data_IF_165955325934
#
_entry.id   IF_165955325934
#
_cell.length_a   1.000
_cell.length_b   1.000
_cell.length_c   1.000
_cell.angle_alpha   90.00
_cell.angle_beta   90.00
_cell.angle_gamma   90.00
#
_symmetry.space_group_name_H-M   'P 1'
#
loop_
_entity.id
_entity.type
_entity.pdbx_description
1 polymer ?
#
# COMPACT_ATOMS: atom_id res chain seq x y z
N UNK A 1 8.53 -13.72 -19.24
CA UNK A 1 8.40 -11.85 -19.42
C UNK A 1 8.73 -11.74 -20.57
N UNK A 2 7.70 -11.00 -21.15
CA UNK A 2 7.40 -10.85 -22.45
C UNK A 2 8.40 -9.52 -23.09
N UNK A 3 8.70 -9.40 -24.63
CA UNK A 3 9.57 -8.90 -25.18
C UNK A 3 9.10 -7.08 -25.09
N UNK A 4 7.35 -7.23 -25.52
CA UNK A 4 6.85 -6.19 -25.60
C UNK A 4 6.42 -5.44 -24.20
N UNK A 5 6.70 -6.05 -23.12
CA UNK A 5 6.62 -5.19 -21.59
C UNK A 5 8.01 -4.36 -21.52
N UNK A 6 9.45 -4.89 -21.70
CA UNK A 6 10.03 -4.00 -22.02
C UNK A 6 10.46 -3.06 -22.91
N UNK A 7 9.18 -2.78 -23.97
CA UNK A 7 9.56 -2.03 -25.09
C UNK A 7 8.50 -0.58 -24.30
N UNK A 8 7.08 -1.70 -24.01
CA UNK A 8 6.08 -0.29 -23.35
C UNK A 8 6.75 0.18 -22.39
N UNK A 9 8.09 -0.70 -21.17
CA UNK A 9 8.53 0.55 -19.97
C UNK A 9 9.82 1.87 -20.57
N UNK A 10 10.03 1.25 -21.44
CA UNK A 10 11.38 1.83 -22.26
C UNK A 10 10.88 3.22 -23.11
N UNK A 11 9.40 2.90 -23.87
CA UNK A 11 8.86 4.18 -24.30
C UNK A 11 8.04 5.27 -22.99
N UNK A 12 7.94 4.60 -22.10
CA UNK A 12 7.30 5.05 -20.76
C UNK A 12 8.16 5.87 -20.40
N UNK A 13 9.68 5.00 -20.41
CA UNK A 13 11.05 6.04 -19.67
C UNK A 13 11.19 7.02 -20.18
N UNK A 14 11.45 7.15 -21.64
CA UNK A 14 11.26 8.24 -22.89
C UNK A 14 10.64 9.13 -22.60
N UNK A 15 9.63 9.32 -22.52
CA UNK A 15 8.30 10.41 -22.66
C UNK A 15 8.43 10.76 -21.01
N UNK A 16 8.65 10.21 -20.05
CA UNK A 16 8.64 10.72 -18.60
C UNK A 16 9.98 10.82 -17.91
N UNK A 17 11.22 10.47 -18.31
CA UNK A 17 12.08 10.73 -17.54
C UNK A 17 12.75 11.74 -18.35
N UNK A 18 13.08 11.91 -19.97
CA UNK A 18 13.60 12.84 -20.62
C UNK A 18 13.17 14.16 -20.20
N UNK A 19 11.95 14.53 -20.23
CA UNK A 19 11.17 15.91 -19.85
C UNK A 19 11.43 16.06 -18.92
N UNK A 20 11.48 15.54 -17.60
CA UNK A 20 11.66 15.34 -15.95
C UNK A 20 13.29 15.80 -15.72
N UNK A 21 13.93 15.52 -16.45
CA UNK A 21 15.90 16.21 -16.54
C UNK A 21 16.18 17.35 -17.25
N UNK A 22 15.03 17.77 -18.49
CA UNK A 22 15.67 18.81 -19.03
C UNK A 22 14.86 20.22 -18.57
N UNK A 23 13.28 19.75 -17.58
CA UNK A 23 12.98 20.90 -17.16
C UNK A 23 14.03 20.98 -15.46
N UNK A 24 14.20 20.02 -15.03
CA UNK A 24 15.34 19.86 -14.11
C UNK A 24 16.81 20.68 -14.45
N UNK A 25 16.65 20.78 -15.54
CA UNK A 25 18.80 21.59 -16.31
C UNK A 25 19.11 20.84 -15.48
N UNK A 26 18.78 18.99 -15.81
CA UNK A 26 19.82 18.42 -14.90
C UNK A 26 20.02 18.16 -13.66
N UNK A 27 19.38 18.77 -12.83
CA UNK A 27 19.09 18.40 -11.43
C UNK A 27 17.73 17.85 -11.21
N UNK A 28 17.27 17.16 -10.09
CA UNK A 28 15.84 16.89 -9.19
C UNK A 28 15.44 18.39 -8.73
N UNK A 29 15.00 19.53 -9.29
CA UNK A 29 13.97 20.50 -8.94
C UNK A 29 13.01 20.43 -7.95
N UNK A 30 12.49 20.66 -7.55
CA UNK A 30 10.96 20.80 -7.44
C UNK A 30 10.11 20.69 -8.67
N UNK A 31 10.29 21.66 -9.19
CA UNK A 31 9.85 21.47 -11.18
C UNK A 31 9.96 20.07 -11.95
N UNK A 32 11.13 19.42 -11.80
CA UNK A 32 11.37 18.19 -12.00
C UNK A 32 10.80 16.95 -11.79
N UNK A 33 10.73 17.31 -10.16
CA UNK A 33 9.80 16.55 -9.24
C UNK A 33 8.56 16.29 -9.66
N UNK A 34 7.95 17.62 -9.75
CA UNK A 34 6.52 17.43 -10.20
C UNK A 34 6.30 16.95 -11.75
N UNK A 35 7.15 17.10 -12.82
CA UNK A 35 7.21 16.52 -14.21
C UNK A 35 7.11 15.23 -13.77
N UNK A 36 7.79 15.00 -13.39
CA UNK A 36 8.22 13.08 -13.24
C UNK A 36 6.92 12.77 -12.73
N UNK A 37 6.15 13.33 -11.02
CA UNK A 37 5.21 12.54 -10.74
C UNK A 37 3.93 12.66 -11.75
N UNK A 38 3.60 13.73 -12.41
CA UNK A 38 2.62 13.87 -13.46
C UNK A 38 2.54 12.81 -14.58
N UNK A 39 3.80 13.15 -15.22
CA UNK A 39 4.05 11.94 -16.56
C UNK A 39 4.05 10.27 -16.09
N UNK A 40 4.55 10.36 -14.75
CA UNK A 40 4.71 9.04 -14.86
C UNK A 40 3.26 8.19 -14.25
N UNK A 41 2.43 9.36 -14.15
CA UNK A 41 0.93 9.00 -14.53
C UNK A 41 0.26 9.03 -15.47
N UNK A 42 0.06 9.85 -15.90
CA UNK A 42 -0.29 10.28 -17.52
C UNK A 42 0.26 9.50 -18.45
N UNK A 43 1.72 8.82 -18.72
CA UNK A 43 2.63 8.85 -19.91
C UNK A 43 1.70 7.22 -19.84
N UNK A 44 2.00 6.23 -19.05
CA UNK A 44 0.90 4.69 -19.31
C UNK A 44 0.00 4.54 -19.18
N UNK A 45 -1.16 5.61 -18.43
CA UNK A 45 -2.87 5.47 -18.56
C UNK A 45 -2.57 5.82 -20.44
N UNK A 46 -2.45 6.80 -20.86
CA UNK A 46 -2.35 7.60 -22.36
C UNK A 46 -2.06 6.23 -23.01
N UNK A 47 -0.95 5.68 -23.49
CA UNK A 47 -0.09 5.01 -24.08
C UNK A 47 -1.14 3.23 -24.02
N UNK A 48 -1.24 3.03 -22.46
CA UNK A 48 -2.55 1.74 -23.27
C UNK A 48 -3.96 2.07 -23.39
N UNK A 49 -3.61 3.52 -24.05
CA UNK A 49 -5.56 3.33 -24.97
C UNK A 49 -5.46 3.37 -26.11
N UNK A 50 -3.87 4.08 -26.50
CA UNK A 50 -3.96 3.95 -28.15
C UNK A 50 -3.78 2.66 -28.57
N UNK A 51 -4.63 2.53 -29.78
CA UNK A 51 -4.73 0.68 -29.79
C UNK A 51 -3.43 0.75 -31.60
N UNK A 52 -3.09 1.89 -31.75
CA UNK A 52 -1.98 1.82 -32.45
C UNK A 52 -0.99 1.28 -32.38
N UNK A 53 -0.33 1.26 -30.84
CA UNK A 53 0.78 0.91 -30.03
C UNK A 53 0.41 -0.92 -29.66
N UNK A 54 0.99 -1.45 -31.05
CA UNK A 54 1.19 -3.14 -30.55
C UNK A 54 1.69 -3.27 -29.49
N UNK A 55 2.33 -2.95 -28.68
CA UNK A 55 3.04 -3.03 -27.67
C UNK A 55 1.68 -2.76 -26.12
N UNK A 56 0.76 -2.18 -26.51
CA UNK A 56 0.20 -2.00 -25.58
C UNK A 56 -1.23 -3.12 -25.45
N UNK A 57 -1.28 -3.65 -26.60
CA UNK A 57 -2.52 -4.44 -26.96
C UNK A 57 -1.85 -6.33 -25.92
N UNK A 58 -0.61 -6.27 -26.13
CA UNK A 58 0.02 -7.47 -25.20
C UNK A 58 -0.25 -7.78 -24.11
N UNK A 59 -0.19 -6.54 -23.44
CA UNK A 59 0.25 -6.10 -22.03
C UNK A 59 -0.75 -5.88 -20.95
N UNK A 60 -1.13 -7.36 -19.91
CA UNK A 60 -1.92 -7.17 -19.15
C UNK A 60 -1.40 -6.46 -17.99
N UNK A 61 -1.70 -4.99 -17.44
CA UNK A 61 -1.77 -4.31 -16.34
C UNK A 61 -3.22 -3.54 -16.32
N UNK A 62 -3.55 -3.67 -15.41
CA UNK A 62 -5.07 -2.89 -14.72
C UNK A 62 -4.48 -1.69 -14.48
N UNK A 63 -5.40 -0.66 -14.94
CA UNK A 63 -4.97 0.96 -14.82
C UNK A 63 -5.10 1.05 -13.64
N UNK A 64 -5.54 1.10 -12.93
CA UNK A 64 -5.76 1.61 -11.33
C UNK A 64 -4.96 0.73 -10.56
N UNK A 65 -4.53 -0.24 -10.52
CA UNK A 65 -3.57 -1.07 -10.30
C UNK A 65 -1.85 0.25 -10.46
N UNK A 66 -1.93 0.12 -11.98
CA UNK A 66 -0.48 1.69 -12.00
C UNK A 66 -1.20 2.68 -10.82
N UNK A 67 -2.13 3.17 -11.11
CA UNK A 67 -2.35 4.23 -10.36
C UNK A 67 -1.65 4.16 -9.02
N UNK A 68 -2.38 3.17 -8.20
CA UNK A 68 -1.94 2.47 -6.75
C UNK A 68 -0.01 2.62 -6.75
N UNK A 69 0.39 1.63 -7.53
CA UNK A 69 1.56 1.86 -7.48
C UNK A 69 2.02 3.21 -7.11
N UNK A 70 1.56 4.28 -8.44
CA UNK A 70 2.49 5.07 -9.01
C UNK A 70 2.21 5.60 -7.28
N UNK A 71 1.35 5.94 -7.03
CA UNK A 71 0.81 6.72 -5.47
C UNK A 71 1.79 5.68 -4.19
N UNK A 72 2.19 4.68 -4.04
CA UNK A 72 2.84 4.27 -3.35
C UNK A 72 4.06 4.71 -3.31
N UNK A 73 5.11 4.51 -4.61
CA UNK A 73 6.24 5.11 -4.89
C UNK A 73 6.55 6.48 -5.14
N UNK A 74 5.69 6.96 -5.47
CA UNK A 74 5.80 8.84 -5.58
C UNK A 74 5.77 8.99 -3.70
N UNK A 75 4.85 8.48 -3.16
CA UNK A 75 5.19 8.77 -1.88
C UNK A 75 6.76 8.49 -0.73
N UNK A 76 6.78 7.27 -1.47
CA UNK A 76 8.06 6.85 -0.53
C UNK A 76 9.47 7.52 -1.29
N UNK A 77 9.54 7.64 -2.69
CA UNK A 77 10.67 8.39 -3.04
C UNK A 77 10.69 9.72 -2.48
N UNK A 78 9.21 11.05 -3.06
CA UNK A 78 9.02 12.07 -3.09
C UNK A 78 9.05 12.80 -2.13
N UNK A 79 7.80 12.12 -1.61
CA UNK A 79 7.32 12.63 0.20
C UNK A 79 7.62 12.16 1.05
N UNK A 80 8.53 11.02 1.38
CA UNK A 80 8.69 10.48 2.52
C UNK A 80 11.02 10.78 2.39
N UNK A 81 11.48 10.98 3.50
CA UNK A 81 12.70 11.33 3.41
C UNK A 81 13.51 10.18 2.32
N UNK A 82 13.17 9.54 1.82
CA UNK A 82 13.74 8.17 1.31
C UNK A 82 14.51 8.32 -0.19
N UNK A 83 14.87 10.02 -0.69
CA UNK A 83 15.89 10.28 -1.16
C UNK A 83 16.06 11.67 -1.24
N UNK A 84 15.99 12.14 -0.16
CA UNK A 84 16.32 14.02 -0.01
C UNK A 84 17.43 13.95 0.45
N UNK A 85 18.76 12.75 0.64
CA UNK A 85 19.89 12.91 0.55
C UNK A 85 21.17 12.19 0.45
N UNK A 86 20.55 12.12 -1.92
CA UNK A 86 21.08 11.96 -2.44
C UNK A 86 21.70 13.21 -3.13
N UNK A 87 22.42 13.45 -2.15
CA UNK A 87 23.60 15.04 -2.46
C UNK A 87 24.79 14.61 -2.96
N UNK A 88 24.40 14.16 -4.38
CA UNK A 88 25.60 13.82 -5.11
C UNK A 88 26.82 14.77 -5.43
N UNK A 89 28.03 14.48 -4.74
CA UNK A 89 29.21 15.56 -4.25
C UNK A 89 29.43 15.53 -5.89
N UNK A 90 28.95 16.17 -7.14
CA UNK A 90 29.95 15.70 -8.31
C UNK A 90 28.89 17.48 -8.44
N UNK A 91 30.22 18.10 -9.49
CA UNK A 91 30.62 19.35 -9.95
C UNK A 91 29.84 19.75 -11.37
N UNK A 92 29.82 18.17 -11.92
CA UNK A 92 29.95 18.19 -13.46
C UNK A 92 27.73 17.83 -13.57
N UNK A 93 27.22 18.91 -14.19
CA UNK A 93 26.24 19.49 -14.39
C UNK A 93 25.62 17.59 -15.22
N UNK A 94 26.28 17.67 -16.36
CA UNK A 94 25.97 16.22 -17.22
C UNK A 94 26.18 15.03 -16.57
N UNK A 95 26.53 14.84 -15.78
CA UNK A 95 26.77 13.92 -14.81
C UNK A 95 26.02 13.26 -13.72
N UNK A 96 25.40 14.95 -13.54
CA UNK A 96 24.27 14.99 -12.44
C UNK A 96 22.77 14.38 -13.18
N UNK A 97 22.88 14.69 -14.14
CA UNK A 97 21.97 14.69 -15.24
C UNK A 97 21.55 13.59 -15.65
N UNK A 98 22.76 12.60 -16.03
CA UNK A 98 22.80 11.22 -16.49
C UNK A 98 22.57 10.25 -15.12
N UNK A 99 22.67 10.60 -13.93
CA UNK A 99 22.81 9.88 -12.95
C UNK A 99 21.26 9.99 -12.44
N UNK A 100 20.75 10.78 -12.97
CA UNK A 100 19.27 11.34 -12.77
C UNK A 100 18.19 10.35 -13.54
N UNK A 101 18.77 10.52 -14.72
CA UNK A 101 18.08 9.61 -15.87
C UNK A 101 17.89 8.20 -15.08
N UNK A 102 19.40 7.31 -14.84
CA UNK A 102 19.19 6.47 -14.41
C UNK A 102 18.40 6.37 -13.28
N UNK A 103 18.21 6.71 -11.87
CA UNK A 103 17.34 6.88 -10.85
C UNK A 103 16.06 6.65 -11.36
N UNK A 104 15.27 7.84 -12.21
CA UNK A 104 14.11 8.00 -12.32
C UNK A 104 14.06 7.03 -13.40
N UNK A 105 14.66 6.43 -14.37
CA UNK A 105 14.26 5.40 -14.79
C UNK A 105 14.08 3.79 -14.03
N UNK A 106 14.75 3.44 -12.92
CA UNK A 106 14.97 2.52 -12.23
C UNK A 106 13.70 2.90 -10.99
N UNK A 107 12.91 4.07 -10.87
CA UNK A 107 11.64 4.36 -9.72
C UNK A 107 10.52 3.94 -11.15
N UNK A 108 10.54 4.57 -12.40
CA UNK A 108 9.37 4.26 -13.76
C UNK A 108 9.54 2.80 -13.74
N UNK A 109 10.54 2.19 -13.76
CA UNK A 109 10.49 0.60 -13.78
C UNK A 109 10.05 0.08 -12.70
N UNK A 110 10.65 0.54 -11.49
CA UNK A 110 9.67 -0.39 -10.17
C UNK A 110 8.31 -0.36 -10.09
N UNK A 111 7.49 1.40 -10.94
CA UNK A 111 6.48 1.34 -10.42
C UNK A 111 5.41 0.73 -11.64
N UNK A 112 5.69 1.05 -12.73
CA UNK A 112 5.29 -0.60 -13.67
C UNK A 112 5.16 -1.79 -13.42
N UNK A 113 6.33 -2.17 -12.95
CA UNK A 113 6.32 -3.22 -12.54
C UNK A 113 5.32 -3.93 -11.31
N UNK A 114 5.32 -2.85 -10.35
CA UNK A 114 4.59 -3.56 -9.05
C UNK A 114 2.50 -3.33 -9.69
N UNK A 115 2.53 -2.21 -10.58
CA UNK A 115 1.27 -2.49 -10.97
C UNK A 115 0.89 -3.58 -11.70
N UNK A 116 2.30 -4.17 -12.34
CA UNK A 116 1.58 -5.72 -13.01
C UNK A 116 1.44 -6.95 -12.43
N UNK A 117 2.73 -6.50 -10.92
CA UNK A 117 2.63 -7.20 -9.95
C UNK A 117 1.17 -7.45 -9.25
N UNK A 118 1.03 -6.23 -8.75
CA UNK A 118 -0.55 -5.93 -8.18
C UNK A 118 -2.00 -6.57 -8.91
N UNK A 119 -1.63 -6.46 -10.06
CA UNK A 119 -2.73 -6.81 -11.51
C UNK A 119 -2.59 -8.62 -11.30
N UNK A 120 -1.73 -9.53 -11.36
CA UNK A 120 -1.57 -10.93 -11.42
C UNK A 120 -2.03 -11.21 -9.79
N UNK A 121 -1.03 -10.52 -8.85
CA UNK A 121 -1.53 -10.62 -7.31
C UNK A 121 -3.33 -10.70 -7.03
N UNK A 122 -3.76 -9.87 -7.84
CA UNK A 122 -5.38 -9.60 -7.11
C UNK A 122 -6.29 -10.89 -8.20
N UNK A 123 -5.45 -11.06 -9.35
CA UNK A 123 -6.06 -12.07 -10.61
C UNK A 123 -5.96 -13.34 -9.92
N UNK A 124 -5.30 -13.45 -9.22
CA UNK A 124 -4.93 -14.97 -8.31
C UNK A 124 -6.16 -15.82 -8.17
N UNK A 125 -6.07 -17.20 -8.41
CA UNK A 125 -6.79 -18.30 -8.00
C UNK A 125 -6.51 -18.03 -6.24
N UNK A 126 -8.13 -17.97 -5.64
CA UNK A 126 -8.49 -18.18 -4.31
C UNK A 126 -8.92 -19.09 -4.12
N UNK A 127 -7.90 -19.73 -3.34
CA UNK A 127 -8.29 -21.20 -2.62
C UNK A 127 -8.86 -20.99 -0.38
N UNK A 128 -7.84 -20.49 -0.35
CA UNK A 128 -8.09 -20.27 1.37
C UNK A 128 -8.40 -18.74 1.66
N UNK A 129 -10.10 -18.96 1.81
CA UNK A 129 -10.76 -17.35 2.00
C UNK A 129 -10.66 -16.19 3.28
N UNK A 130 -9.91 -17.39 4.19
CA UNK A 130 -8.90 -16.38 5.32
C UNK A 130 -7.99 -15.98 5.11
N UNK A 131 -6.73 -16.82 4.31
CA UNK A 131 -5.96 -16.03 4.26
C UNK A 131 -5.75 -15.04 3.28
N UNK A 132 -6.37 -15.60 1.89
CA UNK A 132 -6.67 -14.30 0.78
C UNK A 132 -7.35 -13.28 1.32
N UNK A 133 -8.61 -13.62 1.59
CA UNK A 133 -9.06 -11.67 2.17
C UNK A 133 -8.38 -11.02 3.34
N UNK A 134 -7.63 -11.91 4.14
CA UNK A 134 -6.40 -11.09 4.71
C UNK A 134 -4.92 -10.40 3.96
N UNK A 135 -4.37 -10.95 3.13
CA UNK A 135 -3.75 -11.15 2.34
C UNK A 135 -4.07 -9.05 1.18
N UNK A 136 -5.34 -9.65 0.81
CA UNK A 136 -5.69 -8.97 -0.17
C UNK A 136 -6.32 -7.41 0.60
N UNK A 137 -6.75 -7.46 1.65
CA UNK A 137 -7.11 -6.12 2.35
C UNK A 137 -5.43 -5.69 2.71
N UNK A 138 -4.93 -6.59 3.44
CA UNK A 138 -3.44 -6.20 3.52
C UNK A 138 -2.89 -4.83 2.81
N UNK A 139 -2.49 -5.38 1.08
CA UNK A 139 -2.07 -5.30 0.17
C UNK A 139 -2.65 -3.73 -0.19
N UNK A 140 -4.13 -3.71 0.29
CA UNK A 140 -4.42 -2.20 -0.58
C UNK A 140 -3.91 -0.99 0.83
N UNK A 141 -4.14 -1.45 2.37
CA UNK A 141 -3.92 -0.87 3.62
C UNK A 141 -3.04 -0.41 3.82
N UNK A 142 -2.14 -1.22 3.98
CA UNK A 142 -0.95 -1.51 4.62
C UNK A 142 0.52 -0.42 4.24
N UNK A 143 0.50 -0.49 2.96
CA UNK A 143 1.37 0.04 2.19
C UNK A 143 1.84 1.56 2.73
N UNK A 144 0.91 2.15 2.56
CA UNK A 144 0.81 3.83 2.33
C UNK A 144 0.90 4.18 3.57
N UNK A 145 0.66 3.84 4.69
CA UNK A 145 0.32 4.58 6.07
C UNK A 145 1.38 4.40 6.86
N UNK A 146 2.18 3.19 6.24
CA UNK A 146 3.36 2.76 6.72
C UNK A 146 4.88 3.34 6.26
N UNK A 147 4.72 3.94 4.78
CA UNK A 147 5.71 4.07 4.20
C UNK A 147 5.91 5.34 4.72
N UNK A 148 4.58 6.43 4.77
CA UNK A 148 4.45 7.72 5.43
C UNK A 148 5.05 7.50 7.42
N UNK A 149 4.30 6.73 7.93
CA UNK A 149 4.93 6.29 9.61
C UNK A 149 6.27 6.33 9.29
N UNK A 150 7.07 5.12 8.56
CA UNK A 150 8.48 5.14 8.73
C UNK A 150 9.75 5.87 8.19
N UNK A 151 8.88 6.82 7.36
CA UNK A 151 9.56 8.22 7.16
C UNK A 151 10.23 8.83 7.80
N UNK A 152 9.06 9.28 9.21
CA UNK A 152 9.17 9.87 10.31
C UNK A 152 10.04 9.11 11.42
N UNK A 153 10.01 7.72 11.47
CA UNK A 153 9.89 6.98 12.93
C UNK A 153 11.49 6.67 11.76
N UNK A 154 12.63 6.89 10.89
CA UNK A 154 13.81 6.11 10.49
C UNK A 154 14.57 7.52 10.77
N UNK A 155 14.28 8.53 11.25
CA UNK A 155 15.00 9.92 11.59
C UNK A 155 16.12 9.78 12.93
N UNK A 156 17.57 9.40 12.37
CA UNK A 156 18.54 9.09 13.09
C UNK A 156 19.05 10.22 13.78
N UNK A 157 19.12 11.45 13.72
CA UNK A 157 19.31 12.78 14.29
C UNK A 157 18.47 12.81 15.31
N UNK A 158 19.04 12.78 16.98
CA UNK A 158 18.69 12.78 18.03
C UNK A 158 17.94 14.50 18.39
N UNK A 159 18.96 15.85 17.28
CA UNK A 159 18.51 16.79 17.58
C UNK A 159 17.40 17.26 16.83
N UNK A 160 17.16 16.94 15.59
CA UNK A 160 15.88 16.63 14.92
C UNK A 160 14.80 16.38 15.13
N UNK A 161 15.29 15.28 15.95
CA UNK A 161 14.14 14.09 16.48
C UNK A 161 13.33 15.68 17.89
N UNK A 162 14.62 16.17 18.78
CA UNK A 162 13.99 16.80 19.62
C UNK A 162 13.48 18.18 19.03
N UNK A 163 14.10 18.89 18.39
CA UNK A 163 13.58 20.01 17.79
C UNK A 163 11.84 19.93 16.80
N UNK A 164 12.00 18.86 16.49
CA UNK A 164 10.37 18.33 15.32
C UNK A 164 9.15 17.44 15.85
N UNK A 165 9.78 17.33 17.58
CA UNK A 165 8.65 16.32 18.42
C UNK A 165 7.26 16.67 17.99
N UNK A 166 7.06 17.66 18.37
CA UNK A 166 5.37 17.79 18.53
C UNK A 166 5.02 17.57 16.92
N UNK A 167 5.53 17.99 16.05
CA UNK A 167 5.06 17.70 14.35
C UNK A 167 5.12 16.53 14.26
N UNK A 168 6.29 15.61 14.22
CA UNK A 168 6.14 13.99 14.39
C UNK A 168 4.90 13.25 15.40
N UNK A 169 4.58 13.60 16.48
CA UNK A 169 3.76 13.27 16.61
C UNK A 169 2.33 13.24 16.00
N UNK A 170 1.76 15.01 15.77
CA UNK A 170 0.89 15.27 15.09
C UNK A 170 0.55 14.43 13.44
N UNK A 171 1.86 14.26 12.95
CA UNK A 171 2.14 13.38 11.80
C UNK A 171 2.11 11.90 11.74
N UNK A 172 2.33 11.65 13.01
CA UNK A 172 2.00 10.12 13.38
C UNK A 172 0.45 10.03 13.30
N UNK A 173 -0.43 10.76 14.14
CA UNK A 173 -1.69 10.61 14.20
C UNK A 173 -2.71 10.54 13.33
N UNK A 174 -2.06 11.40 11.78
CA UNK A 174 -2.57 11.52 10.84
C UNK A 174 -2.62 10.53 10.04
N UNK A 175 -1.40 9.81 10.31
CA UNK A 175 -1.20 8.72 9.30
C UNK A 175 -1.60 7.35 9.95
N UNK A 176 -2.07 7.67 11.00
CA UNK A 176 -3.23 6.35 11.77
C UNK A 176 -4.38 6.74 11.11
N UNK A 177 -4.81 8.01 11.89
CA UNK A 177 -6.09 8.20 10.76
C UNK A 177 -6.33 7.40 9.46
N UNK A 178 -5.24 7.62 8.88
CA UNK A 178 -5.19 7.43 7.01
C UNK A 178 -5.67 5.79 7.24
N UNK A 179 -4.70 5.37 8.03
CA UNK A 179 -4.56 3.73 8.19
C UNK A 179 -6.13 3.45 8.21
N UNK A 180 -6.95 3.90 9.55
CA UNK A 180 -7.87 3.84 9.95
C UNK A 180 -9.13 4.24 8.98
N UNK A 181 -9.11 4.90 7.94
CA UNK A 181 -9.85 5.25 7.28
C UNK A 181 -10.07 4.33 5.84
N UNK A 182 -8.46 4.10 5.50
CA UNK A 182 -8.19 3.08 4.12
C UNK A 182 -8.68 1.80 4.77
N UNK A 183 -8.09 1.23 6.03
CA UNK A 183 -8.19 -0.23 6.24
C UNK A 183 -10.14 -0.18 6.44
N UNK A 184 -11.24 0.91 7.19
CA UNK A 184 -11.92 0.76 7.13
C UNK A 184 -13.01 0.43 5.53
N UNK A 185 -12.26 1.19 4.43
CA UNK A 185 -12.96 1.07 3.25
C UNK A 185 -12.64 0.20 2.65
N UNK A 186 -11.57 -0.21 2.55
CA UNK A 186 -11.01 -1.46 2.25
C UNK A 186 -11.87 -2.72 2.51
N UNK A 187 -11.84 -2.95 3.98
CA UNK A 187 -13.15 -3.80 4.66
C UNK A 187 -14.44 -3.43 3.92
N UNK A 188 -14.89 -2.24 3.82
CA UNK A 188 -16.48 -1.96 3.04
C UNK A 188 -16.44 -2.51 1.73
N UNK A 189 -15.31 -2.07 1.02
CA UNK A 189 -15.64 -2.24 -0.20
C UNK A 189 -15.63 -3.69 -0.65
N UNK A 190 -14.14 -4.42 -0.16
CA UNK A 190 -13.85 -5.98 -0.59
C UNK A 190 -14.73 -6.88 0.15
N UNK A 191 -15.11 -6.62 1.21
CA UNK A 191 -16.09 -8.03 1.78
C UNK A 191 -17.44 -7.45 1.20
N UNK A 192 -18.08 -6.47 0.90
CA UNK A 192 -19.44 -6.21 0.43
C UNK A 192 -19.83 -6.96 -0.72
N UNK A 193 -18.76 -7.11 -2.40
CA UNK A 193 -19.28 -7.61 -3.35
C UNK A 193 -19.44 -9.35 -2.91
N UNK A 194 -20.34 -9.95 -3.18
CA UNK A 194 -20.27 -11.66 -2.56
C UNK A 194 -21.45 -12.30 -3.41
N UNK A 195 -21.13 -12.99 -3.92
CA UNK A 195 -22.54 -13.04 -5.17
C UNK A 195 -23.91 -14.14 -4.08
N UNK A 196 -23.23 -14.76 -3.36
CA UNK A 196 -24.06 -15.91 -3.01
C UNK A 196 -24.12 -15.70 -1.62
N UNK A 197 -23.91 -15.09 -0.91
CA UNK A 197 -24.35 -14.65 0.87
C UNK A 197 -25.50 -13.79 1.36
N UNK A 198 -26.28 -13.52 2.06
CA UNK A 198 -27.29 -13.23 2.72
C UNK A 198 -26.89 -11.66 2.88
N UNK A 199 -27.28 -11.20 2.41
CA UNK A 199 -26.60 -9.21 2.85
C UNK A 199 -26.85 -8.88 4.43
N UNK A 200 -27.32 -9.60 4.88
CA UNK A 200 -27.50 -9.28 6.25
C UNK A 200 -26.73 -10.27 7.07
N UNK A 201 -25.81 -11.52 7.30
CA UNK A 201 -25.29 -12.29 7.35
C UNK A 201 -23.66 -11.62 7.21
N UNK A 202 -23.72 -10.95 5.62
CA UNK A 202 -22.70 -10.58 5.25
C UNK A 202 -22.30 -9.01 5.62
N UNK A 203 -23.38 -8.08 6.17
CA UNK A 203 -23.25 -7.02 6.70
C UNK A 203 -22.52 -7.27 8.63
N UNK A 204 -23.17 -8.49 8.82
CA UNK A 204 -22.66 -8.75 10.28
C UNK A 204 -20.85 -9.17 10.15
N UNK A 205 -20.84 -9.82 9.18
CA UNK A 205 -19.19 -10.33 9.15
C UNK A 205 -18.39 -9.04 9.06
N UNK A 206 -18.67 -8.33 7.92
CA UNK A 206 -18.04 -6.91 7.63
C UNK A 206 -17.96 -6.10 9.43
N UNK A 207 -19.18 -5.91 9.96
CA UNK A 207 -19.29 -5.23 11.00
C UNK A 207 -18.27 -5.78 11.97
N UNK A 208 -18.27 -7.19 12.08
CA UNK A 208 -17.66 -8.26 13.20
C UNK A 208 -16.24 -7.59 12.93
N UNK A 209 -15.70 -8.28 11.76
CA UNK A 209 -14.38 -7.86 11.30
C UNK A 209 -13.34 -6.43 11.38
N UNK A 210 -14.40 -5.56 11.25
CA UNK A 210 -14.10 -3.99 11.45
C UNK A 210 -13.74 -4.10 12.95
N UNK A 211 -15.20 -4.20 13.79
CA UNK A 211 -15.06 -3.91 15.23
C UNK A 211 -13.85 -4.62 15.78
N UNK A 212 -13.44 -5.99 16.01
CA UNK A 212 -12.35 -6.86 15.82
C UNK A 212 -11.08 -5.75 15.99
N UNK A 213 -10.88 -5.51 14.67
CA UNK A 213 -9.61 -4.88 14.17
C UNK A 213 -9.64 -3.37 14.64
N UNK A 214 -10.59 -2.94 14.77
CA UNK A 214 -10.62 -1.77 15.25
C UNK A 214 -10.04 -1.86 17.24
N UNK A 215 -10.74 -2.34 18.13
CA UNK A 215 -10.89 -3.00 19.20
C UNK A 215 -8.78 -3.42 19.59
N UNK A 216 -8.88 -4.26 18.67
CA UNK A 216 -7.03 -4.80 18.93
C UNK A 216 -6.16 -3.05 18.29
N UNK A 217 -6.43 -2.55 17.33
CA UNK A 217 -5.66 -1.61 16.58
C UNK A 217 -5.73 -0.95 17.70
N UNK A 218 -7.13 0.22 18.20
CA UNK A 218 -7.29 0.89 19.15
C UNK A 218 -6.77 0.81 20.53
N UNK A 219 -6.80 -0.58 21.05
CA UNK A 219 -6.07 -0.88 22.25
C UNK A 219 -4.44 -0.49 22.06
N UNK A 220 -4.21 -1.40 21.19
CA UNK A 220 -2.38 -0.86 20.75
C UNK A 220 -2.47 0.30 20.76
N UNK A 221 -3.09 1.13 20.41
CA UNK A 221 -2.72 2.83 19.47
C UNK A 221 -3.05 3.37 20.81
N UNK A 222 -3.48 3.39 21.75
CA UNK A 222 -4.50 4.30 22.47
C UNK A 222 -4.74 4.26 23.80
N UNK A 223 -4.69 2.34 24.11
CA UNK A 223 -5.19 1.70 24.89
C UNK A 223 -3.81 1.68 26.35
N UNK A 224 -3.66 0.59 27.26
CA UNK A 224 -2.65 0.08 28.36
C UNK A 224 -2.14 -1.15 27.08
N UNK A 225 -0.49 -0.64 27.19
CA UNK A 225 -0.21 -1.58 26.80
C UNK A 225 0.87 -2.83 28.02
N UNK A 226 0.73 -4.15 27.66
CA UNK A 226 1.53 -4.87 29.15
C UNK A 226 2.57 -4.32 29.17
N UNK A 227 3.80 -4.38 30.02
CA UNK A 227 5.52 -4.31 30.15
C UNK A 227 6.17 -4.88 29.35
N UNK A 228 5.60 -6.63 28.88
CA UNK A 228 6.36 -7.18 28.46
C UNK A 228 6.24 -6.75 26.42
N UNK A 229 5.29 -6.50 26.44
CA UNK A 229 5.14 -5.69 24.83
C UNK A 229 5.73 -5.04 24.83
N UNK A 230 6.06 -3.60 25.96
CA UNK A 230 6.54 -2.04 25.34
C UNK A 230 8.37 -2.79 25.09
N UNK A 231 8.27 -3.39 26.14
CA UNK A 231 9.86 -4.03 25.96
C UNK A 231 9.95 -5.01 25.46
N UNK A 232 9.18 -5.55 24.16
CA UNK A 232 9.23 -6.38 23.10
C UNK A 232 9.83 -5.46 21.83
N UNK A 233 8.78 -4.35 21.41
CA UNK A 233 8.39 -3.14 21.28
C UNK A 233 9.52 -2.06 20.81
N UNK A 234 10.37 -1.87 22.16
CA UNK A 234 11.69 -1.54 21.53
C UNK A 234 13.06 -2.38 21.25
N UNK A 235 12.83 -3.49 21.12
CA UNK A 235 13.49 -4.77 20.64
C UNK A 235 13.18 -4.76 19.10
N UNK A 236 12.22 -4.91 18.51
CA UNK A 236 11.53 -5.06 17.96
C UNK A 236 11.25 -4.02 16.80
N UNK A 237 11.45 -2.95 17.01
CA UNK A 237 10.45 -1.33 16.99
C UNK A 237 11.50 -0.54 17.27
N UNK A 238 12.81 -0.54 16.17
CA UNK A 238 14.33 0.74 16.21
C UNK A 238 13.78 2.18 16.10
N UNK A 239 12.76 2.67 16.74
CA UNK A 239 12.65 3.92 16.51
C UNK A 239 13.33 4.67 16.58
N UNK A 240 13.70 5.87 15.63
CA UNK A 240 14.51 7.08 15.71
C UNK A 240 16.09 6.57 15.67
N UNK A 241 16.39 5.69 15.24
CA UNK A 241 17.63 4.59 14.82
C UNK A 241 18.44 4.58 13.85
N UNK A 242 17.65 4.96 12.33
CA UNK A 242 18.01 5.20 11.44
C UNK A 242 18.13 3.74 10.41
N UNK A 243 17.04 2.41 11.33
CA UNK A 243 16.72 0.70 10.60
C UNK A 243 15.51 1.20 9.89
N UNK A 244 15.54 0.55 9.15
CA UNK A 244 14.72 -0.03 7.80
C UNK A 244 13.49 -0.59 8.38
N UNK A 245 13.96 -1.50 9.75
CA UNK A 245 13.01 -2.18 10.17
C UNK A 245 11.47 -1.17 10.73
N UNK A 246 11.60 -0.23 10.86
CA UNK A 246 10.24 0.46 11.08
C UNK A 246 9.09 1.05 9.87
N UNK A 247 10.16 0.56 8.62
CA UNK A 247 8.94 0.07 8.18
C UNK A 247 8.40 -1.52 7.26
N UNK A 248 8.92 -2.27 8.09
CA UNK A 248 9.09 -3.96 7.85
C UNK A 248 7.82 -4.26 9.50
N UNK A 249 8.47 -3.65 10.52
CA UNK A 249 7.95 -4.30 12.09
C UNK A 249 6.19 -4.07 12.19
N UNK A 250 6.00 -2.75 11.84
CA UNK A 250 4.40 -2.52 11.98
C UNK A 250 4.18 -3.18 10.77
N UNK A 251 3.79 -3.43 9.72
CA UNK A 251 3.47 -4.14 8.92
C UNK A 251 2.91 -5.34 8.98
N UNK A 252 4.46 -6.60 9.38
CA UNK A 252 4.21 -7.75 10.35
C UNK A 252 2.65 -7.50 11.48
N UNK A 253 3.02 -6.88 12.48
CA UNK A 253 2.52 -6.54 12.98
C UNK A 253 0.64 -6.30 12.69
N UNK A 254 0.24 -5.29 12.42
CA UNK A 254 -1.28 -5.00 11.52
C UNK A 254 -1.41 -5.92 10.43
N UNK A 255 -0.82 -7.06 9.96
CA UNK A 255 -0.98 -8.22 8.97
C UNK A 255 -1.55 -9.38 10.42
N UNK A 256 -0.89 -9.82 11.33
CA UNK A 256 -1.28 -10.34 12.56
C UNK A 256 -2.66 -10.27 12.72
N UNK A 257 -2.70 -8.85 13.28
CA UNK A 257 -3.95 -8.24 13.87
C UNK A 257 -5.10 -8.17 12.81
N UNK A 258 -4.93 -7.78 11.34
CA UNK A 258 -5.82 -8.15 10.22
C UNK A 258 -6.29 -9.64 9.94
N UNK A 259 -5.14 -10.82 10.19
CA UNK A 259 -5.91 -11.95 10.25
C UNK A 259 -6.88 -12.63 11.15
N UNK A 260 -6.48 -11.89 12.38
CA UNK A 260 -6.98 -12.52 13.67
C UNK A 260 -8.70 -11.73 13.49
N UNK A 261 -8.94 -10.67 12.87
CA UNK A 261 -10.38 -9.80 12.49
C UNK A 261 -10.39 -10.38 11.31
N UNK A 262 -9.94 -10.64 10.02
CA UNK A 262 -10.88 -11.41 9.31
C UNK A 262 -11.38 -12.74 9.50
N UNK A 263 -10.53 -13.48 10.54
CA UNK A 263 -10.80 -14.95 11.15
C UNK A 263 -12.16 -14.82 11.77
N UNK A 264 -12.37 -13.59 13.01
CA UNK A 264 -13.76 -13.73 13.97
C UNK A 264 -14.78 -13.46 12.37
N UNK A 265 -14.44 -12.60 11.72
CA UNK A 265 -15.66 -12.29 10.79
C UNK A 265 -16.26 -13.69 9.99
N UNK A 266 -15.42 -13.67 9.46
CA UNK A 266 -15.43 -16.02 9.00
C UNK A 266 -16.38 -16.68 9.94
N UNK A 267 -15.97 -16.82 11.09
CA UNK A 267 -16.39 -17.84 11.75
C UNK A 267 -17.67 -17.43 12.36
N UNK A 268 -17.75 -15.92 12.79
CA UNK A 268 -19.26 -14.94 12.43
C UNK A 268 -20.13 -15.03 11.53
N UNK A 269 -19.84 -15.42 10.26
CA UNK A 269 -20.37 -15.60 8.92
C UNK A 269 -20.99 -17.23 9.01
N UNK A 270 -19.70 -17.87 9.38
CA UNK A 270 -19.84 -19.82 9.41
C UNK A 270 -21.41 -20.00 10.25
N UNK A 271 -21.20 -19.26 11.56
CA UNK A 271 -21.69 -19.56 12.62
C UNK A 271 -23.45 -19.02 12.36
N UNK A 272 -23.70 -18.11 11.88
CA UNK A 272 -25.28 -18.13 11.32
C UNK A 272 -25.45 -18.41 10.23
N UNK A 273 -24.46 -19.19 9.17
CA UNK A 273 -24.93 -19.93 7.91
C UNK A 273 -25.21 -21.04 8.33
N UNK A 274 -24.78 -21.81 9.42
CA UNK A 274 -25.15 -23.08 10.33
C UNK A 274 -26.54 -22.87 10.83
N UNK A 275 -26.61 -21.57 11.57
CA UNK A 275 -27.86 -21.77 12.46
C UNK A 275 -29.21 -20.97 11.42
N UNK A 276 -28.85 -20.63 10.24
CA UNK A 276 -30.03 -20.58 9.50
C UNK A 276 -30.06 -21.68 8.55
N UNK A 277 -29.84 -22.53 8.53
CA UNK A 277 -29.56 -23.98 7.66
C UNK A 277 -30.34 -25.02 8.93
N UNK A 278 -30.03 -25.04 10.19
CA UNK A 278 -31.34 -26.27 11.30
C UNK A 278 -32.02 -25.46 11.23
N UNK A 279 -33.00 -24.14 10.98
CA UNK A 279 -33.71 -23.70 11.28
C UNK A 279 -34.57 -23.86 10.16
N UNK A 280 -34.30 -23.67 8.70
CA UNK A 280 -34.59 -24.18 7.53
C UNK A 280 -35.15 -26.14 7.45
N UNK A 281 -34.15 -26.26 8.14
CA UNK A 281 -34.65 -28.28 8.12
C UNK A 281 -35.90 -28.14 9.37
N UNK A 282 -35.76 -27.35 10.27
CA UNK A 282 -36.82 -27.97 11.77
C UNK A 282 -37.83 -26.96 10.94
N UNK A 283 -38.61 -26.20 10.15
CA UNK A 283 -39.67 -25.78 9.58
C UNK A 283 -40.32 -26.97 8.55
N UNK A 284 -39.10 -27.40 7.84
CA UNK A 284 -40.15 -28.56 6.75
C UNK A 284 -39.75 -29.72 7.52
N UNK A 285 -39.87 -30.12 8.41
CA UNK A 285 -39.94 -31.16 9.41
C UNK A 285 -41.69 -30.52 10.33
N UNK A 286 -42.21 -29.91 10.27
CA UNK A 286 -43.62 -29.67 10.97
C UNK A 286 -44.50 -29.32 9.95
N UNK A 287 -44.28 -29.51 8.62
CA UNK A 287 -44.92 -29.49 7.64
C UNK A 287 -45.13 -30.57 6.95
N UNK A 288 -44.43 -32.01 7.80
CA UNK A 288 -45.06 -33.40 6.97
C UNK A 288 -45.84 -34.38 8.37
#
# INVERSE_FOLDING_TARGET
MNKIMWQFIGMCILFTVIPTVIIGKGHLTIYGVEMFTLLSLIIPLMMKKVERLRFATGFHMRLYYHAYAWLLWTVFFFLGSGTMHLVIPVKNIALIGALWVVVLSCVMTIIILSGVVLTRFFERQKRHEWFHTTVDIAAVTLPLPILLMGGVLYINNPLLVQAYMSFMYDYIKLCLLLLLVITMAAMAIYLYPRGETPKKIRFVRIFVTALVWLAIVGHVMFGWMPQFVLQAVKVVFPVYQGSLLVYVTPAIILLIILAVAVGAGLYSEYYLLKYRHKRRMNMTSIDR
#
